data_IF_188502602310
#
_entry.id   IF_188502602310
#
_cell.length_a   1.000
_cell.length_b   1.000
_cell.length_c   1.000
_cell.angle_alpha   90.00
_cell.angle_beta   90.00
_cell.angle_gamma   90.00
#
_symmetry.space_group_name_H-M   'P 1'
#
loop_
_entity.id
_entity.type
_entity.pdbx_description
1 polymer ?
#
# COMPACT_ATOMS: atom_id res chain seq x y z
N UNK A 1 45.62 23.34 4.25
CA UNK A 1 44.68 23.97 4.66
C UNK A 1 43.25 24.16 3.34
N UNK A 2 43.65 23.72 2.14
CA UNK A 2 42.67 23.26 1.07
C UNK A 2 42.40 21.64 0.85
N UNK A 3 43.20 20.58 1.05
CA UNK A 3 42.44 19.74 1.41
C UNK A 3 41.54 19.48 2.24
N UNK A 4 41.37 20.49 3.54
CA UNK A 4 40.66 20.13 4.79
C UNK A 4 39.13 21.05 4.11
N UNK A 5 38.50 21.40 3.38
CA UNK A 5 37.97 22.28 2.66
C UNK A 5 37.19 21.38 1.79
N UNK A 6 38.11 20.22 1.16
CA UNK A 6 38.01 19.67 -0.11
C UNK A 6 37.13 18.26 0.87
N UNK A 7 37.67 17.66 1.27
CA UNK A 7 37.03 16.87 2.44
C UNK A 7 35.59 17.40 2.77
N UNK A 8 35.52 18.02 3.01
CA UNK A 8 34.31 18.54 3.48
C UNK A 8 33.02 18.26 2.96
N UNK A 9 33.49 19.05 2.00
CA UNK A 9 32.88 18.94 0.17
C UNK A 9 32.24 18.00 -0.09
N UNK A 10 33.07 16.52 0.21
CA UNK A 10 32.81 15.32 -0.20
C UNK A 10 31.91 14.88 0.77
N UNK A 11 32.00 15.48 2.28
CA UNK A 11 30.86 14.46 2.99
C UNK A 11 29.77 14.83 2.77
N UNK A 12 29.43 16.01 2.21
CA UNK A 12 28.25 16.47 1.91
C UNK A 12 27.91 16.33 1.25
N UNK A 13 28.22 15.61 -0.38
CA UNK A 13 28.24 15.06 -1.28
C UNK A 13 27.54 13.80 -1.03
N UNK A 14 28.59 13.03 -0.51
CA UNK A 14 27.92 11.45 0.29
C UNK A 14 26.23 11.57 1.54
N UNK A 15 26.34 12.48 2.01
CA UNK A 15 25.69 12.48 2.99
C UNK A 15 23.55 12.96 2.26
N UNK A 16 23.82 13.88 1.18
CA UNK A 16 22.88 13.96 0.24
C UNK A 16 22.56 12.73 -0.71
N UNK A 17 23.79 12.14 -0.98
CA UNK A 17 23.40 10.63 -2.23
C UNK A 17 22.90 9.30 -0.39
N UNK A 18 22.90 9.50 0.67
CA UNK A 18 22.59 8.42 1.58
C UNK A 18 21.29 8.71 2.07
N UNK A 19 20.86 9.76 1.73
CA UNK A 19 19.52 10.45 1.78
C UNK A 19 18.61 10.06 0.88
N UNK A 20 18.83 10.40 -0.38
CA UNK A 20 18.17 10.41 -1.66
C UNK A 20 17.95 8.70 -2.06
N UNK A 21 19.32 7.93 -0.97
CA UNK A 21 19.12 6.25 -1.17
C UNK A 21 17.97 5.73 -0.26
N UNK A 22 17.81 6.65 0.99
CA UNK A 22 16.89 5.99 1.85
C UNK A 22 15.39 6.47 1.58
N UNK A 23 15.20 7.56 1.02
CA UNK A 23 13.85 7.89 0.61
C UNK A 23 13.23 6.99 -0.75
N UNK A 24 14.23 6.72 -1.32
CA UNK A 24 13.69 6.34 -2.50
C UNK A 24 13.68 4.46 -2.12
N UNK A 25 14.76 3.72 -1.20
CA UNK A 25 14.18 2.79 -0.29
C UNK A 25 12.75 3.25 -0.06
N UNK A 26 12.09 4.22 1.08
CA UNK A 26 11.07 4.16 1.81
C UNK A 26 10.19 4.32 0.75
N UNK A 27 10.15 4.72 -0.14
CA UNK A 27 8.69 5.13 -1.12
C UNK A 27 8.85 3.64 -1.61
N UNK A 28 9.87 2.75 -2.22
CA UNK A 28 9.56 1.17 -2.65
C UNK A 28 8.65 0.63 -1.43
N UNK A 29 9.35 0.35 -0.28
CA UNK A 29 8.37 -0.13 0.71
C UNK A 29 6.78 0.16 0.89
N UNK A 30 6.98 1.48 0.47
CA UNK A 30 4.99 1.99 0.63
C UNK A 30 4.46 1.36 -0.73
N UNK A 31 4.74 1.68 -1.51
CA UNK A 31 4.57 0.85 -3.23
C UNK A 31 4.51 -0.61 -2.78
N UNK A 32 5.36 -1.05 -2.15
CA UNK A 32 5.11 -2.62 -2.02
C UNK A 32 4.00 -2.72 -0.84
N UNK A 33 4.08 -2.34 0.11
CA UNK A 33 2.92 -2.41 0.92
C UNK A 33 1.79 -2.17 0.40
N UNK A 34 1.13 -1.42 -0.50
CA UNK A 34 0.34 -0.97 -1.24
C UNK A 34 -0.08 -2.41 -2.26
N UNK A 35 0.93 -2.54 -2.54
CA UNK A 35 0.53 -4.13 -3.80
C UNK A 35 0.04 -5.04 -2.98
N UNK A 36 0.95 -5.61 -1.92
CA UNK A 36 0.45 -6.15 -1.22
C UNK A 36 -0.78 -6.85 -0.77
N UNK A 37 -1.38 -5.36 -0.02
CA UNK A 37 -2.60 -4.92 -0.34
C UNK A 37 -3.68 -5.70 -1.21
N UNK A 38 -3.28 -4.96 -2.31
CA UNK A 38 -4.58 -4.79 -3.70
C UNK A 38 -4.15 -6.78 -3.67
N UNK A 39 -3.14 -7.44 -3.41
CA UNK A 39 -3.00 -8.96 -3.70
C UNK A 39 -4.08 -9.39 -2.84
N UNK A 40 -3.79 -9.11 -1.96
CA UNK A 40 -4.58 -10.06 -0.57
C UNK A 40 -6.03 -9.79 -0.61
N UNK A 41 -6.60 -8.82 -1.88
CA UNK A 41 -7.73 -8.81 -2.28
C UNK A 41 -8.52 -10.29 -2.89
N UNK A 42 -7.71 -10.85 -3.50
CA UNK A 42 -7.69 -11.86 -4.82
C UNK A 42 -7.34 -12.88 -3.83
N UNK A 43 -6.54 -13.04 -3.11
CA UNK A 43 -5.63 -14.20 -2.47
C UNK A 43 -6.09 -14.57 -1.23
N UNK A 44 -6.98 -13.48 -0.58
CA UNK A 44 -7.65 -13.66 0.47
C UNK A 44 -6.30 -14.23 1.82
N UNK A 45 -5.36 -13.86 1.48
CA UNK A 45 -4.27 -13.68 2.43
C UNK A 45 -3.80 -12.33 3.23
N UNK A 46 -3.93 -11.79 4.01
CA UNK A 46 -3.62 -10.86 4.53
C UNK A 46 -2.41 -10.70 5.61
N UNK A 47 -1.76 -12.03 5.80
CA UNK A 47 -1.13 -11.96 6.71
C UNK A 47 0.11 -11.40 6.77
N UNK A 48 0.81 -11.22 6.06
CA UNK A 48 1.80 -10.42 5.42
C UNK A 48 1.48 -9.17 4.51
N UNK A 49 0.54 -8.67 5.18
CA UNK A 49 0.40 -6.91 4.24
C UNK A 49 0.81 -6.20 5.80
N UNK A 50 1.27 -5.34 5.67
CA UNK A 50 1.88 -4.50 7.07
C UNK A 50 1.12 -3.42 7.23
N UNK A 51 0.04 -3.66 7.91
CA UNK A 51 -0.61 -3.08 8.38
C UNK A 51 -0.24 -2.48 9.74
N UNK A 52 -0.71 -1.32 9.82
CA UNK A 52 -0.11 -0.39 11.42
C UNK A 52 -1.45 -0.75 12.54
N UNK A 53 -0.70 -1.19 13.66
CA UNK A 53 -1.96 -1.67 15.00
C UNK A 53 -3.56 -0.75 14.64
N UNK A 54 -3.27 0.40 14.44
CA UNK A 54 -4.25 1.29 14.61
C UNK A 54 -4.92 2.11 13.19
N UNK A 55 -4.46 0.85 11.72
CA UNK A 55 -4.95 1.07 10.86
C UNK A 55 -6.54 1.21 10.36
N UNK A 56 -6.86 2.15 10.07
CA UNK A 56 -8.45 2.45 9.99
C UNK A 56 -8.55 2.19 7.86
N UNK A 57 -9.46 2.22 7.35
CA UNK A 57 -10.19 2.07 6.35
C UNK A 57 -11.27 3.09 6.11
N UNK A 58 -11.50 3.64 4.94
CA UNK A 58 -13.17 4.11 4.45
C UNK A 58 -13.20 3.82 3.36
N UNK A 59 -14.70 3.37 2.13
CA UNK A 59 -14.73 2.95 1.94
C UNK A 59 -16.15 3.58 1.45
N UNK A 60 -16.50 4.24 0.00
CA UNK A 60 -17.43 4.86 -0.03
C UNK A 60 -18.16 5.95 1.06
N UNK A 61 -17.03 6.56 2.04
CA UNK A 61 -17.39 7.79 2.89
C UNK A 61 -18.00 7.10 4.47
N UNK A 62 -17.51 5.44 4.47
CA UNK A 62 -17.99 4.46 5.48
C UNK A 62 -16.44 4.07 6.16
N UNK A 63 -16.67 4.24 7.06
CA UNK A 63 -15.51 3.45 7.96
C UNK A 63 -15.75 2.24 7.93
N UNK A 64 -14.87 0.96 7.59
CA UNK A 64 -15.36 -0.28 7.36
C UNK A 64 -13.93 -0.88 7.69
N UNK A 65 -12.96 -0.38 8.56
CA UNK A 65 -11.86 -1.03 8.90
C UNK A 65 -11.38 -0.24 10.18
N UNK A 66 -11.18 -0.85 11.25
CA UNK A 66 -10.54 -0.19 12.71
C UNK A 66 -9.69 -0.30 13.21
N UNK A 67 -9.08 -1.20 12.73
CA UNK A 67 -7.34 -2.02 12.89
C UNK A 67 -6.76 -2.53 12.52
N UNK A 68 -5.40 -2.68 12.58
CA UNK A 68 -4.81 -3.71 11.83
C UNK A 68 -5.03 -5.42 11.56
N UNK A 69 -5.34 -5.66 12.32
CA UNK A 69 -6.05 -7.09 13.00
C UNK A 69 -7.43 -7.04 12.60
N UNK A 70 -8.17 -6.10 12.90
CA UNK A 70 -9.37 -5.89 12.12
C UNK A 70 -9.28 -6.18 10.38
N UNK A 71 -8.56 -5.44 9.85
CA UNK A 71 -8.91 -5.62 8.35
C UNK A 71 -8.10 -6.88 7.67
N UNK A 72 -6.90 -7.29 8.69
CA UNK A 72 -6.16 -8.10 7.92
C UNK A 72 -7.39 -9.88 8.27
N UNK A 73 -7.89 -9.87 9.23
CA UNK A 73 -9.12 -10.47 9.24
C UNK A 73 -10.37 -10.30 8.33
N UNK A 74 -10.70 -9.26 7.90
CA UNK A 74 -11.45 -8.93 6.97
C UNK A 74 -11.45 -9.58 5.48
N UNK A 75 -10.12 -9.00 5.06
CA UNK A 75 -9.05 -9.72 3.81
C UNK A 75 -9.29 -10.96 4.09
N UNK A 76 -9.09 -11.67 5.01
CA UNK A 76 -8.82 -13.20 5.01
C UNK A 76 -10.05 -13.96 4.79
N UNK A 77 -11.40 -13.50 5.65
CA UNK A 77 -12.65 -14.64 5.89
C UNK A 77 -13.57 -13.33 5.40
N UNK A 78 -13.58 -12.08 5.29
CA UNK A 78 -14.67 -11.09 5.49
C UNK A 78 -15.46 -11.67 3.77
N UNK A 79 -16.71 -12.10 3.99
CA UNK A 79 -18.05 -12.09 2.91
C UNK A 79 -17.64 -11.10 1.76
N UNK A 80 -17.91 -10.24 2.28
CA UNK A 80 -17.60 -9.30 0.90
C UNK A 80 -16.20 -9.31 0.10
N UNK A 81 -15.11 -9.86 0.80
CA UNK A 81 -14.18 -9.77 -0.15
C UNK A 81 -13.96 -11.23 -0.84
N UNK A 82 -14.55 -12.28 -0.39
CA UNK A 82 -14.62 -13.45 -0.64
C UNK A 82 -15.13 -13.42 -2.45
N UNK A 83 -15.90 -12.78 -2.60
CA UNK A 83 -16.11 -12.95 -3.73
C UNK A 83 -15.74 -12.33 -5.18
N UNK A 84 -14.47 -11.74 -4.40
CA UNK A 84 -13.07 -11.19 -5.55
C UNK A 84 -12.49 -12.56 -5.60
N UNK A 85 -11.90 -12.93 -6.60
CA UNK A 85 -11.65 -13.69 -7.58
C UNK A 85 -10.02 -13.27 -8.39
N UNK A 86 -9.95 -11.85 -9.00
CA UNK A 86 -9.01 -11.52 -9.25
C UNK A 86 -8.95 -9.72 -9.46
N UNK A 87 -7.14 -9.36 -9.35
CA UNK A 87 -7.30 -7.99 -9.03
C UNK A 87 -6.21 -7.95 -10.30
N UNK A 88 -6.81 -6.62 -11.43
CA UNK A 88 -5.82 -6.18 -11.89
C UNK A 88 -4.61 -5.52 -12.12
N UNK A 89 -3.26 -5.56 -12.28
CA UNK A 89 -2.09 -4.73 -12.17
C UNK A 89 -2.45 -3.28 -12.08
N UNK A 90 -2.20 -3.09 -10.59
CA UNK A 90 -2.50 -1.59 -10.37
C UNK A 90 -1.80 -0.49 -11.06
N UNK A 91 -2.18 0.76 -11.43
CA UNK A 91 -1.53 1.95 -11.70
C UNK A 91 -1.39 3.12 -10.39
N UNK A 92 0.04 3.17 -10.19
CA UNK A 92 0.42 3.29 -9.20
C UNK A 92 0.91 4.93 -9.21
N UNK A 93 0.44 5.49 -8.30
CA UNK A 93 1.64 7.12 -8.24
C UNK A 93 1.75 7.39 -6.84
N UNK A 94 3.12 8.29 -6.70
CA UNK A 94 3.20 8.44 -5.30
C UNK A 94 3.23 9.46 -5.20
N UNK A 95 2.45 10.43 -4.28
CA UNK A 95 2.28 11.31 -3.91
C UNK A 95 2.90 12.05 -2.27
N UNK A 96 4.31 12.35 -2.08
CA UNK A 96 4.71 12.16 -0.32
C UNK A 96 4.74 11.15 0.28
N UNK A 97 4.09 11.08 1.24
CA UNK A 97 3.78 9.83 2.25
C UNK A 97 2.62 8.79 1.70
N UNK A 98 1.75 9.56 0.39
CA UNK A 98 0.94 8.78 0.19
C UNK A 98 1.27 8.00 -1.49
N UNK A 99 0.07 7.00 -1.23
CA UNK A 99 0.43 5.87 -2.32
C UNK A 99 -1.17 5.78 -3.21
N UNK A 100 -0.55 6.29 -4.30
CA UNK A 100 -2.30 6.13 -4.60
C UNK A 100 -2.39 4.88 -6.02
N UNK A 101 -3.25 4.07 -5.52
CA UNK A 101 -3.65 2.85 -6.73
C UNK A 101 -4.93 2.83 -7.52
N UNK A 102 -4.60 2.36 -8.74
CA UNK A 102 -5.59 2.42 -9.69
C UNK A 102 -6.07 0.83 -10.26
N UNK A 103 -6.78 0.12 -9.81
CA UNK A 103 -6.66 -1.20 -10.71
C UNK A 103 -8.22 -1.77 -10.71
N UNK A 104 -8.59 -2.75 -11.00
CA UNK A 104 -9.89 -3.51 -10.97
C UNK A 104 -9.85 -4.68 -9.75
N UNK A 105 -11.40 -4.98 -9.43
CA UNK A 105 -11.37 -5.90 -9.17
C UNK A 105 -12.61 -6.91 -9.95
N UNK A 106 -11.88 -8.04 -9.85
CA UNK A 106 -12.99 -9.12 -10.67
C UNK A 106 -13.69 -9.84 -9.70
N UNK A 107 -15.04 -10.50 -9.84
CA UNK A 107 -15.53 -10.68 -8.90
C UNK A 107 -15.72 -12.92 -9.84
N UNK A 108 -16.21 -13.54 -8.72
CA UNK A 108 -16.25 -14.54 -8.80
C UNK A 108 -17.61 -14.53 -9.90
N UNK A 109 -18.18 -15.83 -10.79
CA UNK A 109 -19.62 -16.03 -11.18
C UNK A 109 -20.35 -16.03 -10.42
N UNK A 110 -21.71 -14.99 -10.66
CA UNK A 110 -23.18 -15.17 -10.23
C UNK A 110 -23.90 -16.83 -10.44
N UNK A 111 -24.68 -16.82 -9.72
CA UNK A 111 -25.49 -18.16 -9.92
C UNK A 111 -25.96 -17.79 -11.48
N UNK A 112 -25.98 -16.57 -12.20
CA UNK A 112 -26.54 -16.26 -13.41
C UNK A 112 -25.25 -16.61 -14.57
N UNK A 113 -23.77 -16.40 -14.00
CA UNK A 113 -22.73 -16.78 -14.67
C UNK A 113 -22.02 -15.76 -14.67
N UNK A 114 -22.64 -14.56 -14.55
CA UNK A 114 -22.31 -13.31 -14.57
C UNK A 114 -20.67 -12.85 -13.42
N UNK A 115 -19.69 -12.07 -14.08
CA UNK A 115 -18.64 -11.52 -13.26
C UNK A 115 -18.83 -10.00 -13.10
N UNK A 116 -18.75 -9.72 -12.16
CA UNK A 116 -18.70 -8.10 -12.29
C UNK A 116 -17.18 -8.48 -12.29
N UNK A 117 -16.88 -6.57 -12.71
CA UNK A 117 -15.72 -5.91 -12.84
C UNK A 117 -15.99 -4.50 -12.55
N UNK A 118 -14.96 -3.95 -10.86
CA UNK A 118 -15.45 -2.90 -9.97
C UNK A 118 -14.00 -2.26 -10.63
N UNK A 119 -13.87 -0.96 -11.17
CA UNK A 119 -12.90 -0.08 -11.25
C UNK A 119 -13.06 0.55 -8.87
N UNK A 120 -11.53 0.48 -8.93
CA UNK A 120 -11.04 0.88 -7.35
C UNK A 120 -10.21 1.75 -7.59
N UNK A 121 -10.02 2.43 -6.94
CA UNK A 121 -9.39 4.07 -6.80
C UNK A 121 -8.83 4.08 -5.25
N UNK A 122 -7.83 3.68 -4.81
CA UNK A 122 -7.78 3.84 -3.41
C UNK A 122 -6.50 4.67 -3.07
N UNK A 123 -6.03 5.28 -1.96
CA UNK A 123 -4.85 5.87 -1.53
C UNK A 123 -4.70 5.22 -0.23
N UNK A 124 -3.11 5.60 -0.15
CA UNK A 124 -2.77 4.40 1.20
C UNK A 124 -2.08 5.93 1.82
N UNK A 125 -2.24 5.42 2.93
CA UNK A 125 -0.95 7.15 4.02
C UNK A 125 -0.25 5.76 4.86
N UNK A 126 0.47 6.37 5.14
CA UNK A 126 1.88 5.28 6.52
C UNK A 126 2.18 6.10 7.17
N UNK A 127 2.16 5.02 8.40
CA UNK A 127 3.24 5.49 9.56
C UNK A 127 4.61 5.30 9.31
N UNK A 128 5.09 6.46 10.09
CA UNK A 128 6.42 6.63 10.34
C UNK A 128 7.80 5.58 9.83
N UNK A 129 7.45 4.29 10.16
CA UNK A 129 7.50 2.99 9.82
C UNK A 129 7.25 2.10 8.79
N UNK A 130 6.76 2.65 8.08
CA UNK A 130 6.18 2.56 6.63
C UNK A 130 5.28 1.34 6.95
N UNK A 131 4.12 1.07 7.29
CA UNK A 131 3.15 0.58 7.70
C UNK A 131 1.94 1.23 7.29
N UNK A 132 0.98 0.44 6.87
CA UNK A 132 -0.20 1.25 6.08
C UNK A 132 -0.94 1.68 7.13
N UNK A 133 -0.88 2.76 7.61
CA UNK A 133 -1.83 3.75 8.46
C UNK A 133 -3.79 3.74 8.56
N UNK A 134 -3.93 4.42 7.13
CA UNK A 134 -5.18 4.27 6.12
C UNK A 134 -5.39 4.32 5.12
N UNK A 135 -6.24 3.91 4.36
CA UNK A 135 -6.92 3.27 3.16
C UNK A 135 -8.09 4.07 2.89
#
# INVERSE_FOLDING_TARGET
>A
MTEGRSEATRDSVTEGRSEATRDSVAETQRIEAAKAYIRALADHRADDVPFAPDCTRVEMGLKTGFSGAHLRRSLNKGLQYKVIEETTTPDVTVDGNAVRARFDVITKPSLAGRRVCAHVDETFTFSPDGLIQHI
#
